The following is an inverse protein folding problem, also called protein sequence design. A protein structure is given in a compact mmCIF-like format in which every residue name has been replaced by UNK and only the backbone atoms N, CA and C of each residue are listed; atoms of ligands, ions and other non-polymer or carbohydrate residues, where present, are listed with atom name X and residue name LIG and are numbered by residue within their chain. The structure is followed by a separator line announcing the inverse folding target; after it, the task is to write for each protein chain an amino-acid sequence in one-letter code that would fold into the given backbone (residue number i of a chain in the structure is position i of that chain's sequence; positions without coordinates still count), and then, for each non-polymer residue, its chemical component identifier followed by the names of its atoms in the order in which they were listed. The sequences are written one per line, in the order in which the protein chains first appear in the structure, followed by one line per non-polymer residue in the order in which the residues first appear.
data_IF_240745911803
#
_entry.id   IF_240745911803
#
_cell.length_a   1.000
_cell.length_b   1.000
_cell.length_c   1.000
_cell.angle_alpha   90.00
_cell.angle_beta   90.00
_cell.angle_gamma   90.00
#
_symmetry.space_group_name_H-M   'P 1'
#
loop_
_entity.id
_entity.type
_entity.pdbx_description
1 polymer ?
#
# COMPACT_ATOMS: atom_id res chain seq x y z
N UNK A 1 -13.96 -39.75 103.49
CA UNK A 1 -13.27 -39.08 102.93
C UNK A 1 -14.39 -38.46 101.92
N UNK A 2 -15.12 -37.55 101.61
CA UNK A 2 -15.11 -36.04 101.62
C UNK A 2 -14.68 -36.25 100.14
N UNK A 3 -15.28 -35.23 99.13
CA UNK A 3 -16.16 -33.92 99.37
C UNK A 3 -16.70 -33.95 98.04
N UNK A 4 -18.14 -33.21 98.59
CA UNK A 4 -18.58 -31.81 97.82
C UNK A 4 -18.69 -31.51 96.65
N UNK A 5 -19.73 -31.14 96.34
CA UNK A 5 -20.00 -30.31 95.11
C UNK A 5 -19.26 -30.34 93.74
N UNK A 6 -20.01 -29.29 92.66
CA UNK A 6 -21.23 -28.98 92.19
C UNK A 6 -21.25 -28.24 90.98
N UNK A 7 -22.58 -28.62 90.97
CA UNK A 7 -23.44 -27.80 90.03
C UNK A 7 -23.12 -26.58 89.06
N UNK A 8 -22.80 -26.58 87.93
CA UNK A 8 -22.55 -25.18 86.87
C UNK A 8 -23.10 -25.32 85.85
N UNK A 9 -24.65 -25.12 85.92
CA UNK A 9 -25.38 -24.91 84.41
C UNK A 9 -24.18 -23.68 84.26
N UNK A 10 -24.00 -24.10 82.07
CA UNK A 10 -24.20 -23.00 81.42
C UNK A 10 -24.75 -23.56 80.24
N UNK A 11 -25.54 -22.68 79.50
CA UNK A 11 -26.26 -22.71 78.21
C UNK A 11 -25.42 -22.85 76.82
N UNK A 12 -25.55 -23.78 76.48
CA UNK A 12 -24.51 -23.69 75.03
C UNK A 12 -25.63 -22.60 74.73
N UNK A 13 -25.34 -21.18 74.54
CA UNK A 13 -25.57 -20.32 73.55
C UNK A 13 -25.49 -20.79 72.13
N UNK A 14 -26.53 -20.60 71.05
CA UNK A 14 -25.84 -21.19 69.57
C UNK A 14 -25.69 -19.31 69.53
N UNK A 15 -24.08 -19.33 69.67
CA UNK A 15 -23.43 -18.24 68.96
C UNK A 15 -22.84 -18.89 67.80
N UNK A 16 -23.64 -19.46 66.73
CA UNK A 16 -23.39 -19.47 65.39
C UNK A 16 -23.97 -18.63 64.77
N UNK A 17 -22.88 -17.11 64.63
CA UNK A 17 -23.07 -16.45 63.53
C UNK A 17 -23.01 -17.02 62.38
N UNK A 18 -24.04 -17.11 62.27
CA UNK A 18 -24.97 -18.00 61.05
C UNK A 18 -24.58 -16.42 59.60
N UNK A 19 -23.29 -16.30 59.33
CA UNK A 19 -23.42 -15.62 58.15
C UNK A 19 -23.96 -16.37 57.19
N UNK A 20 -25.01 -15.07 56.76
CA UNK A 20 -25.90 -15.14 55.76
C UNK A 20 -25.26 -14.90 54.23
N UNK A 21 -25.04 -16.41 53.89
CA UNK A 21 -24.23 -15.88 52.30
C UNK A 21 -25.14 -14.59 51.42
N UNK A 22 -26.44 -15.07 51.62
CA UNK A 22 -27.74 -14.59 50.60
C UNK A 22 -26.86 -13.09 50.12
N UNK A 23 -26.18 -12.37 50.91
CA UNK A 23 -26.10 -11.15 50.36
C UNK A 23 -24.61 -10.98 49.22
N UNK A 24 -23.92 -11.94 49.51
CA UNK A 24 -23.20 -12.00 48.79
C UNK A 24 -23.35 -13.01 47.41
N UNK A 25 -23.89 -13.57 47.93
CA UNK A 25 -25.07 -14.44 46.34
C UNK A 25 -25.44 -13.69 45.72
N UNK A 26 -26.48 -12.70 46.27
CA UNK A 26 -27.00 -11.13 45.20
C UNK A 26 -25.87 -10.54 44.80
N UNK A 27 -24.90 -9.91 45.33
CA UNK A 27 -23.44 -9.04 45.22
C UNK A 27 -23.10 -9.90 43.42
N UNK A 28 -22.92 -11.05 43.76
CA UNK A 28 -22.23 -12.37 42.96
C UNK A 28 -23.15 -12.22 41.84
N UNK A 29 -24.15 -12.43 42.06
CA UNK A 29 -25.60 -12.38 40.77
C UNK A 29 -25.54 -11.04 40.31
N UNK A 30 -25.70 -10.27 40.64
CA UNK A 30 -25.33 -8.74 40.13
C UNK A 30 -24.07 -8.35 39.59
N UNK A 31 -22.89 -8.81 40.02
CA UNK A 31 -21.21 -8.58 39.34
C UNK A 31 -21.50 -9.42 38.04
N UNK A 32 -22.52 -10.65 37.98
CA UNK A 32 -22.79 -11.72 36.71
C UNK A 32 -23.32 -11.23 35.61
N UNK A 33 -24.83 -10.36 36.44
CA UNK A 33 -25.38 -9.70 35.20
C UNK A 33 -24.55 -8.46 34.30
N UNK A 34 -23.93 -7.67 35.17
CA UNK A 34 -23.00 -6.71 34.42
C UNK A 34 -22.29 -6.85 34.14
N UNK A 35 -21.79 -8.25 34.23
CA UNK A 35 -20.16 -8.95 33.24
C UNK A 35 -20.90 -8.93 31.85
N UNK A 36 -22.04 -10.21 31.94
CA UNK A 36 -22.88 -10.42 31.35
C UNK A 36 -23.35 -9.05 29.93
N UNK A 37 -23.53 -8.31 30.62
CA UNK A 37 -24.32 -7.15 29.83
C UNK A 37 -22.84 -6.12 29.18
N UNK A 38 -21.78 -5.99 29.58
CA UNK A 38 -20.42 -5.48 29.34
C UNK A 38 -20.03 -6.46 28.27
N UNK A 39 -20.12 -7.75 28.20
CA UNK A 39 -19.94 -8.74 27.26
C UNK A 39 -20.63 -8.64 26.20
N UNK A 40 -22.14 -8.87 26.48
CA UNK A 40 -22.94 -8.28 24.77
C UNK A 40 -22.90 -6.86 24.42
N UNK A 41 -21.98 -5.86 25.20
CA UNK A 41 -22.12 -4.25 24.34
C UNK A 41 -20.73 -4.63 24.06
N UNK A 42 -19.52 -5.47 24.40
CA UNK A 42 -17.91 -5.01 23.59
C UNK A 42 -18.62 -6.23 22.37
N UNK A 43 -20.07 -7.24 22.35
CA UNK A 43 -19.20 -8.07 21.70
C UNK A 43 -20.44 -7.49 20.44
N UNK A 44 -21.24 -6.30 20.43
CA UNK A 44 -22.05 -5.59 19.73
C UNK A 44 -21.24 -4.36 18.79
N UNK A 45 -20.48 -4.18 19.43
CA UNK A 45 -19.15 -3.03 19.06
C UNK A 45 -18.10 -3.65 18.37
N UNK A 46 -17.86 -4.84 18.56
CA UNK A 46 -16.39 -5.76 18.01
C UNK A 46 -17.38 -6.20 16.48
N UNK A 47 -18.70 -6.49 16.07
CA UNK A 47 -19.41 -6.81 14.91
C UNK A 47 -19.67 -5.73 14.51
N UNK A 48 -20.12 -4.45 14.82
CA UNK A 48 -19.73 -3.10 14.32
C UNK A 48 -18.81 -2.46 13.65
N UNK A 49 -17.59 -2.39 14.71
CA UNK A 49 -16.24 -2.50 13.96
C UNK A 49 -15.82 -3.23 12.31
N UNK A 50 -16.20 -4.88 13.06
CA UNK A 50 -16.05 -5.75 11.29
C UNK A 50 -16.78 -5.23 10.57
N UNK A 51 -17.91 -5.13 10.56
CA UNK A 51 -18.74 -4.51 9.09
C UNK A 51 -18.29 -3.32 8.92
N UNK A 52 -17.80 -2.13 9.62
CA UNK A 52 -16.66 -1.09 8.96
C UNK A 52 -15.57 -1.53 8.32
N UNK A 53 -15.25 -2.37 8.94
CA UNK A 53 -13.35 -2.42 8.57
C UNK A 53 -13.79 -3.49 7.03
N UNK A 54 -15.06 -4.47 7.12
CA UNK A 54 -15.45 -5.26 5.73
C UNK A 54 -15.88 -3.88 4.50
N UNK A 55 -16.40 -2.83 5.21
CA UNK A 55 -16.68 -1.93 4.32
C UNK A 55 -15.51 -1.10 3.52
N UNK A 56 -14.72 -0.92 4.47
CA UNK A 56 -13.58 0.15 3.86
C UNK A 56 -12.53 -0.58 3.03
N UNK A 57 -12.29 -2.00 3.56
CA UNK A 57 -12.00 -3.10 2.37
C UNK A 57 -12.24 -2.92 1.23
N UNK A 58 -13.64 -3.39 1.35
CA UNK A 58 -14.91 -2.93 -0.10
C UNK A 58 -14.40 -1.61 -1.13
N UNK A 59 -14.29 -0.93 -0.57
CA UNK A 59 -13.83 0.43 -0.84
C UNK A 59 -12.79 0.69 -1.65
N UNK A 60 -11.60 0.02 -0.69
CA UNK A 60 -10.16 0.61 -1.06
C UNK A 60 -10.08 -0.55 -2.15
N UNK A 61 -10.14 -2.03 -2.49
CA UNK A 61 -10.08 -2.61 -3.49
C UNK A 61 -10.82 -2.04 -4.25
N UNK A 62 -11.79 -1.38 -4.45
CA UNK A 62 -12.49 -0.63 -6.10
C UNK A 62 -11.90 0.20 -6.28
N UNK A 63 -11.64 1.17 -5.22
CA UNK A 63 -10.24 2.12 -5.40
C UNK A 63 -8.93 1.77 -5.54
N UNK A 64 -8.53 0.91 -6.06
CA UNK A 64 -7.02 0.26 -6.67
C UNK A 64 -7.35 -0.40 -7.55
N UNK A 65 -8.68 -0.89 -7.96
CA UNK A 65 -9.20 -1.53 -9.64
C UNK A 65 -8.97 -0.27 -10.05
N UNK A 66 -9.97 0.56 -9.84
CA UNK A 66 -10.07 2.00 -10.87
C UNK A 66 -8.79 2.60 -10.90
N UNK A 67 -7.79 2.87 -9.87
CA UNK A 67 -6.63 3.88 -9.40
C UNK A 67 -6.00 2.65 -11.09
N UNK A 68 -5.76 1.37 -11.19
CA UNK A 68 -5.39 0.72 -12.20
C UNK A 68 -5.91 0.89 -13.95
N UNK A 69 -6.40 0.80 -13.80
CA UNK A 69 -7.76 0.87 -14.93
C UNK A 69 -7.53 2.40 -15.51
N UNK A 70 -7.31 3.44 -14.63
CA UNK A 70 -7.18 4.86 -15.39
C UNK A 70 -5.77 5.00 -15.72
N UNK A 71 -5.13 4.48 -14.67
CA UNK A 71 -2.98 4.02 -15.23
C UNK A 71 -2.95 3.52 -16.38
N UNK A 72 -3.53 2.98 -17.09
CA UNK A 72 -3.70 1.61 -18.14
C UNK A 72 -4.22 3.31 -19.03
N UNK A 73 -5.50 3.56 -19.11
CA UNK A 73 -5.59 4.81 -19.68
C UNK A 73 -4.86 6.02 -20.09
N UNK A 74 -4.32 6.39 -19.07
CA UNK A 74 -2.99 7.49 -19.12
C UNK A 74 -1.20 7.35 -19.59
N UNK A 75 -1.07 5.87 -19.74
CA UNK A 75 0.04 5.46 -20.01
C UNK A 75 0.23 5.18 -21.48
N UNK A 76 -1.06 4.61 -22.12
CA UNK A 76 -1.54 4.44 -23.39
C UNK A 76 -1.80 6.04 -24.22
N UNK A 77 -0.58 6.33 -24.98
CA UNK A 77 -1.66 7.40 -26.33
C UNK A 77 -2.11 6.48 -27.44
N UNK A 78 -3.18 5.70 -26.59
CA UNK A 78 -4.32 4.93 -27.29
C UNK A 78 -5.41 5.62 -28.38
N UNK A 79 -5.41 4.90 -29.62
CA UNK A 79 -6.91 6.03 -30.16
C UNK A 79 -7.93 5.74 -29.21
N UNK A 80 -8.82 7.05 -28.84
CA UNK A 80 -10.43 7.69 -28.26
C UNK A 80 -11.06 6.09 -28.19
N UNK A 81 -11.02 5.17 -28.81
CA UNK A 81 -11.98 3.99 -28.98
C UNK A 81 -11.59 2.94 -27.66
N UNK A 82 -10.36 2.58 -26.99
CA UNK A 82 -9.68 2.24 -26.47
C UNK A 82 -10.01 2.79 -25.15
N UNK A 83 -9.61 4.44 -24.84
CA UNK A 83 -10.15 4.71 -24.01
C UNK A 83 -12.04 4.70 -23.25
N UNK A 84 -12.79 4.68 -24.41
CA UNK A 84 -14.09 4.14 -23.54
C UNK A 84 -14.52 2.87 -23.63
N UNK A 85 -13.49 2.16 -23.49
CA UNK A 85 -13.67 0.70 -23.78
C UNK A 85 -13.11 0.72 -22.33
N UNK A 86 -12.13 1.10 -21.98
CA UNK A 86 -11.35 1.21 -20.95
C UNK A 86 -12.07 1.81 -19.66
N UNK A 87 -12.89 3.02 -19.92
CA UNK A 87 -13.44 3.77 -19.45
C UNK A 87 -15.01 3.09 -18.79
N UNK A 88 -15.69 2.33 -19.84
CA UNK A 88 -16.55 1.48 -19.45
C UNK A 88 -16.52 0.21 -18.52
N UNK A 89 -15.05 -0.28 -19.00
CA UNK A 89 -14.80 -1.09 -17.95
C UNK A 89 -14.63 -1.08 -16.27
N UNK A 90 -14.32 0.40 -16.42
CA UNK A 90 -13.77 0.60 -15.19
C UNK A 90 -15.14 1.28 -14.14
N UNK A 91 -16.17 1.80 -15.22
CA UNK A 91 -17.31 2.29 -14.30
C UNK A 91 -18.36 0.85 -13.91
N UNK A 92 -18.53 -0.16 -14.67
CA UNK A 92 -18.50 -1.80 -14.41
C UNK A 92 -18.01 -2.40 -13.00
N UNK A 93 -16.82 -1.49 -12.27
CA UNK A 93 -16.45 -2.57 -11.34
C UNK A 93 -16.97 -2.05 -10.10
N UNK A 94 -17.30 -3.72 -9.72
CA UNK A 94 -18.21 -4.17 -7.90
C UNK A 94 -17.34 -5.16 -7.99
N UNK A 95 -17.45 -4.91 -6.20
CA UNK A 95 -16.81 -6.15 -5.32
C UNK A 95 -18.22 -6.94 -5.46
N UNK A 96 -17.65 -8.03 -5.53
CA UNK A 96 -18.35 -9.77 -5.39
C UNK A 96 -17.23 -10.24 -4.31
N UNK A 97 -18.49 -10.56 -3.28
CA UNK A 97 -17.98 -11.35 -2.12
C UNK A 97 -17.80 -12.99 -2.23
N UNK A 98 -17.10 -13.67 -2.78
CA UNK A 98 -17.00 -14.83 -2.81
C UNK A 98 -17.47 -16.01 -2.47
N UNK A 99 -18.04 -15.98 -1.19
CA UNK A 99 -18.52 -17.03 -0.19
C UNK A 99 -19.84 -16.99 -0.76
N UNK A 100 -20.42 -15.56 -1.70
CA UNK A 100 -21.99 -15.36 -1.88
C UNK A 100 -22.05 -16.46 -3.80
N UNK A 101 -21.13 -16.40 -4.42
CA UNK A 101 -21.09 -16.62 -5.61
C UNK A 101 -20.01 -18.11 -5.97
N UNK A 102 -19.23 -18.32 -4.90
CA UNK A 102 -18.58 -19.69 -5.05
C UNK A 102 -19.67 -20.54 -4.37
N UNK A 103 -20.82 -21.18 -4.25
CA UNK A 103 -21.90 -22.18 -3.53
C UNK A 103 -21.28 -23.28 -3.29
N UNK A 104 -19.77 -24.18 -3.90
CA UNK A 104 -19.43 -24.86 -3.24
C UNK A 104 -18.32 -25.07 -2.44
N UNK A 105 -18.93 -24.99 -0.96
CA UNK A 105 -17.66 -25.08 0.54
C UNK A 105 -16.73 -25.61 -0.12
N UNK A 106 -16.77 -26.57 -0.35
CA UNK A 106 -14.86 -27.46 -0.60
C UNK A 106 -14.52 -26.68 -1.74
N UNK A 107 -14.72 -26.09 -3.09
CA UNK A 107 -13.93 -25.32 -4.16
C UNK A 107 -13.51 -24.07 -3.13
N UNK A 108 -14.46 -23.52 -2.48
CA UNK A 108 -13.79 -22.05 -1.79
C UNK A 108 -12.41 -22.09 -0.44
N UNK A 109 -12.52 -23.46 0.15
CA UNK A 109 -11.87 -24.48 0.68
C UNK A 109 -10.39 -24.14 0.10
N UNK A 110 -10.35 -25.19 -0.88
CA UNK A 110 -9.38 -25.66 -1.75
C UNK A 110 -8.94 -24.23 -2.41
N UNK A 111 -9.46 -23.39 -3.61
CA UNK A 111 -8.82 -21.80 -3.71
C UNK A 111 -8.39 -21.14 -2.69
N UNK A 112 -8.71 -20.98 -1.10
CA UNK A 112 -7.65 -20.40 -0.58
C UNK A 112 -7.06 -21.18 0.01
N UNK A 113 -6.54 -22.69 -0.15
CA UNK A 113 -5.51 -23.14 0.31
C UNK A 113 -4.26 -22.55 -0.68
N UNK A 114 -5.24 -22.61 -2.05
CA UNK A 114 -3.80 -22.98 -2.77
C UNK A 114 -3.21 -21.17 -3.03
N UNK A 115 -4.13 -20.49 -2.48
CA UNK A 115 -3.75 -19.02 -2.40
C UNK A 115 -2.59 -18.47 -1.39
N UNK A 116 -3.32 -19.17 -0.08
CA UNK A 116 -2.42 -19.30 1.21
C UNK A 116 -0.73 -19.94 0.44
N UNK A 117 -0.81 -21.46 0.11
CA UNK A 117 0.30 -21.50 -0.49
C UNK A 117 0.90 -20.97 -1.22
N UNK A 118 0.85 -20.50 -1.95
CA UNK A 118 1.21 -19.45 -2.86
C UNK A 118 1.98 -18.22 -2.51
N UNK A 119 0.98 -17.75 -1.49
CA UNK A 119 1.34 -16.72 -0.19
C UNK A 119 2.50 -16.34 0.46
N UNK A 120 2.44 -17.89 0.60
CA UNK A 120 3.89 -18.28 1.69
C UNK A 120 5.30 -18.72 0.86
N UNK A 121 5.26 -18.98 -0.75
CA UNK A 121 6.23 -19.41 -0.99
C UNK A 121 6.25 -18.24 -2.52
N UNK A 122 6.95 -16.75 -1.81
CA UNK A 122 6.98 -16.06 -2.59
C UNK A 122 8.29 -16.25 -4.00
N UNK A 123 9.21 -17.24 -3.76
CA UNK A 123 10.33 -17.53 -4.75
C UNK A 123 9.16 -17.77 -6.01
N UNK A 124 8.20 -18.98 -5.70
CA UNK A 124 7.54 -19.51 -6.66
C UNK A 124 6.50 -18.37 -7.75
N UNK A 125 6.01 -17.59 -6.66
CA UNK A 125 5.78 -16.51 -8.06
C UNK A 125 6.50 -15.54 -8.56
N UNK A 126 7.64 -15.08 -7.86
CA UNK A 126 8.87 -14.45 -8.52
C UNK A 126 9.38 -15.36 -9.42
N UNK A 127 9.77 -16.82 -9.71
CA UNK A 127 9.66 -17.64 -11.03
C UNK A 127 9.14 -17.51 -12.52
N UNK A 128 7.04 -17.82 -11.87
CA UNK A 128 6.28 -17.51 -12.80
C UNK A 128 6.23 -15.96 -13.09
N UNK A 129 5.96 -15.43 -12.81
CA UNK A 129 6.48 -13.53 -13.39
C UNK A 129 7.33 -13.69 -14.27
N UNK A 130 8.59 -14.32 -13.93
CA UNK A 130 10.10 -14.20 -14.68
C UNK A 130 9.58 -14.71 -16.00
N UNK A 131 9.00 -16.13 -15.90
CA UNK A 131 8.88 -16.80 -16.68
C UNK A 131 7.86 -16.13 -17.97
N UNK A 132 6.47 -15.33 -17.20
CA UNK A 132 5.70 -14.81 -18.07
C UNK A 132 6.36 -13.64 -18.86
N UNK A 133 7.26 -12.94 -18.59
CA UNK A 133 8.26 -12.18 -18.59
C UNK A 133 9.13 -12.22 -20.11
N UNK A 134 9.73 -13.34 -20.16
CA UNK A 134 10.10 -14.01 -20.87
C UNK A 134 9.76 -15.07 -22.21
N UNK A 135 8.38 -14.95 -21.93
CA UNK A 135 7.13 -15.86 -22.70
C UNK A 135 6.55 -14.51 -23.75
N UNK A 136 6.89 -13.32 -23.40
CA UNK A 136 6.34 -12.23 -23.50
C UNK A 136 4.81 -12.26 -23.54
N UNK A 137 4.10 -12.75 -22.56
CA UNK A 137 3.02 -12.67 -21.83
C UNK A 137 2.99 -11.10 -21.55
N UNK A 138 1.32 -10.90 -21.00
CA UNK A 138 1.03 -9.49 -20.57
C UNK A 138 1.52 -9.25 -19.07
N UNK A 139 2.77 -9.54 -19.03
CA UNK A 139 2.97 -9.30 -17.21
C UNK A 139 2.93 -8.21 -16.38
N UNK A 140 2.31 -7.31 -17.61
CA UNK A 140 1.25 -5.90 -16.55
C UNK A 140 0.32 -6.19 -15.91
N UNK A 141 -0.79 -6.97 -16.47
CA UNK A 141 -2.02 -7.55 -16.33
C UNK A 141 -1.73 -8.74 -15.08
N UNK A 142 -0.54 -9.73 -15.34
CA UNK A 142 -0.24 -10.82 -15.00
C UNK A 142 0.47 -10.02 -13.20
N UNK A 143 1.12 -9.65 -13.51
CA UNK A 143 1.36 -8.66 -11.92
C UNK A 143 0.40 -8.01 -11.34
N UNK A 144 -0.54 -7.12 -11.98
CA UNK A 144 -1.60 -6.33 -10.92
C UNK A 144 -2.41 -7.58 -10.11
N UNK A 145 -3.14 -8.67 -11.08
CA UNK A 145 -3.68 -9.31 -10.60
C UNK A 145 -2.97 -10.12 -9.59
N UNK A 146 -1.75 -10.78 -9.59
CA UNK A 146 -0.99 -11.49 -8.65
C UNK A 146 -1.07 -10.66 -7.02
N UNK A 147 -0.49 -8.83 -7.64
CA UNK A 147 -0.09 -8.45 -6.16
C UNK A 147 -2.07 -8.24 -5.33
N UNK A 148 -2.82 -8.17 -6.28
CA UNK A 148 -4.72 -8.10 -5.89
C UNK A 148 -4.61 -9.14 -5.32
N UNK A 149 -5.00 -10.31 -5.88
CA UNK A 149 -5.29 -11.32 -5.34
C UNK A 149 -4.57 -12.07 -3.96
N UNK A 150 -2.94 -12.39 -4.47
CA UNK A 150 -2.34 -12.86 -3.52
C UNK A 150 -1.97 -12.11 -2.37
N UNK A 151 -1.82 -10.85 -2.37
CA UNK A 151 -1.42 -9.91 -1.71
C UNK A 151 -2.18 -9.11 -1.14
N UNK A 152 -3.50 -9.14 -1.68
CA UNK A 152 -4.19 -8.50 -1.00
C UNK A 152 -4.02 -6.82 -1.35
N UNK A 153 -3.44 -5.88 -2.23
CA UNK A 153 -3.15 -4.93 -2.93
C UNK A 153 -2.15 -4.53 -1.49
N UNK A 154 -1.45 -5.38 -0.32
CA UNK A 154 -0.41 -5.32 0.69
C UNK A 154 -1.43 -4.54 2.18
N UNK A 155 -2.77 -4.58 1.85
CA UNK A 155 -3.49 -3.79 2.93
C UNK A 155 -3.32 -4.14 4.51
N UNK A 156 -2.98 -5.83 4.97
CA UNK A 156 -2.17 -6.41 5.53
C UNK A 156 -0.42 -5.66 5.97
N UNK A 157 -0.12 -5.67 7.40
CA UNK A 157 1.48 -5.54 6.73
C UNK A 157 2.35 -6.63 6.65
N UNK A 158 1.74 -8.38 7.03
CA UNK A 158 2.23 -9.46 6.51
C UNK A 158 2.48 -9.52 5.11
N UNK A 159 1.38 -8.78 4.08
CA UNK A 159 1.17 -8.87 2.89
C UNK A 159 2.44 -8.16 2.47
N UNK A 160 2.64 -6.84 3.07
CA UNK A 160 4.13 -5.91 2.51
C UNK A 160 5.42 -7.19 2.31
N UNK A 161 5.57 -7.36 3.65
CA UNK A 161 6.93 -8.65 3.57
C UNK A 161 7.06 -9.52 2.54
N UNK A 162 5.99 -10.32 2.79
CA UNK A 162 5.92 -11.03 1.53
C UNK A 162 6.19 -10.80 0.11
N UNK A 163 5.48 -9.28 -0.30
CA UNK A 163 5.97 -8.64 -1.69
C UNK A 163 7.14 -8.26 -1.80
N UNK A 164 7.67 -7.71 -0.78
CA UNK A 164 9.57 -7.54 -0.61
C UNK A 164 10.20 -8.82 -0.53
N UNK A 165 9.96 -9.48 -0.26
CA UNK A 165 10.24 -10.87 -0.21
C UNK A 165 10.46 -11.66 -1.89
N UNK A 166 9.19 -11.29 -2.43
CA UNK A 166 9.13 -11.68 -3.99
C UNK A 166 10.01 -10.94 -4.87
N UNK A 167 9.95 -9.68 -4.25
CA UNK A 167 10.62 -8.78 -5.19
C UNK A 167 12.34 -8.65 -4.82
N UNK A 168 12.52 -8.88 -3.92
CA UNK A 168 13.84 -9.68 -3.40
C UNK A 168 14.63 -10.57 -4.20
N UNK A 169 13.55 -11.33 -4.43
CA UNK A 169 13.76 -12.59 -5.24
C UNK A 169 14.04 -12.46 -6.85
N UNK A 170 13.20 -11.95 -6.91
CA UNK A 170 13.50 -10.80 -8.44
C UNK A 170 14.79 -10.26 -8.96
N UNK A 171 14.82 -9.46 -8.04
CA UNK A 171 16.37 -8.68 -8.04
C UNK A 171 17.59 -8.84 -8.08
N UNK A 172 17.66 -10.04 -6.88
CA UNK A 172 18.51 -10.91 -6.98
C UNK A 172 18.61 -12.18 -8.12
N UNK A 173 17.75 -12.48 -8.58
CA UNK A 173 17.97 -13.06 -10.07
C UNK A 173 18.32 -12.52 -10.80
N UNK A 174 17.75 -11.27 -11.14
CA UNK A 174 18.50 -10.40 -12.14
C UNK A 174 19.72 -9.74 -11.72
N UNK A 175 19.91 -9.71 -10.95
CA UNK A 175 21.45 -9.19 -10.48
C UNK A 175 22.48 -10.78 -10.65
N UNK A 176 22.25 -11.29 -10.96
CA UNK A 176 22.80 -13.06 -11.36
C UNK A 176 22.72 -12.88 -12.54
N UNK A 177 22.18 -12.25 -13.43
CA UNK A 177 22.07 -13.00 -14.44
C UNK A 177 22.81 -11.51 -15.51
N UNK A 178 22.73 -10.82 -14.89
CA UNK A 178 23.58 -9.48 -15.72
C UNK A 178 25.25 -9.72 -16.06
N UNK A 179 25.70 -9.48 -16.86
CA UNK A 179 27.49 -9.30 -17.30
C UNK A 179 27.42 -8.02 -17.06
N UNK A 180 26.85 -7.24 -16.94
CA UNK A 180 27.70 -5.55 -16.79
C UNK A 180 26.62 -4.72 -15.80
N UNK A 181 27.05 -3.25 -15.36
CA UNK A 181 26.54 -2.58 -14.83
C UNK A 181 25.42 -1.81 -15.25
N UNK A 182 25.19 -1.53 -16.97
CA UNK A 182 24.53 -1.29 -17.25
C UNK A 182 23.47 -2.11 -17.82
N UNK A 183 23.88 -3.60 -17.21
CA UNK A 183 22.23 -4.39 -17.73
C UNK A 183 21.93 -4.25 -16.42
N UNK A 184 22.53 -4.08 -15.48
CA UNK A 184 21.20 -4.03 -14.25
C UNK A 184 20.93 -2.93 -14.22
N UNK A 185 21.25 -1.69 -14.53
CA UNK A 185 19.99 -1.05 -14.23
C UNK A 185 19.23 -0.50 -15.34
N UNK A 186 19.44 -1.34 -16.14
CA UNK A 186 18.22 -2.10 -17.12
C UNK A 186 17.43 -2.85 -16.83
N UNK A 187 16.85 -2.66 -15.71
CA UNK A 187 15.74 -3.48 -14.95
C UNK A 187 15.31 -3.99 -15.82
N UNK A 188 15.14 -5.25 -15.54
CA UNK A 188 13.71 -6.47 -16.33
C UNK A 188 12.36 -5.54 -16.44
N UNK A 189 11.57 -5.95 -17.34
CA UNK A 189 10.15 -4.82 -17.71
C UNK A 189 9.34 -5.37 -16.44
N UNK A 190 9.39 -6.96 -15.74
CA UNK A 190 8.90 -7.50 -14.95
C UNK A 190 9.10 -7.47 -13.71
N UNK A 191 10.80 -7.73 -13.06
CA UNK A 191 11.00 -6.23 -11.73
C UNK A 191 10.42 -5.13 -11.77
N UNK A 192 10.83 -4.37 -12.74
CA UNK A 192 10.59 -2.72 -12.35
C UNK A 192 9.13 -2.46 -12.25
N UNK A 193 8.27 -3.08 -12.84
CA UNK A 193 6.61 -3.27 -12.61
C UNK A 193 6.11 -3.90 -11.55
N UNK A 194 6.61 -4.86 -10.83
CA UNK A 194 6.42 -4.96 -9.25
C UNK A 194 6.48 -4.29 -8.46
N UNK A 195 7.95 -3.75 -9.04
CA UNK A 195 8.34 -2.55 -7.36
C UNK A 195 7.53 -1.48 -7.67
N UNK A 196 7.09 -1.24 -9.26
CA UNK A 196 6.08 -0.05 -8.96
C UNK A 196 4.64 -0.19 -8.25
N UNK A 197 4.30 -1.21 -8.67
CA UNK A 197 3.09 -1.68 -8.08
C UNK A 197 3.28 -1.77 -6.44
N UNK A 198 4.09 -2.14 -5.68
CA UNK A 198 4.53 -1.83 -4.57
C UNK A 198 5.12 -0.70 -3.73
N UNK A 199 5.35 0.00 -4.87
CA UNK A 199 5.33 1.82 -4.46
C UNK A 199 4.44 2.31 -4.47
N UNK A 200 3.15 2.07 -5.48
CA UNK A 200 1.97 2.53 -5.25
C UNK A 200 0.97 2.22 -4.12
N UNK A 201 1.91 1.13 -3.63
CA UNK A 201 0.79 0.62 -2.38
C UNK A 201 1.24 1.10 -1.06
N UNK A 202 2.43 1.72 -0.77
CA UNK A 202 2.75 2.57 -0.03
C UNK A 202 2.02 3.16 0.77
N UNK A 203 1.60 3.22 2.28
CA UNK A 203 0.79 4.16 2.81
C UNK A 203 2.01 5.00 3.32
N UNK A 204 1.50 6.62 2.33
CA UNK A 204 2.10 7.83 2.28
C UNK A 204 3.25 7.96 1.26
N UNK A 205 2.47 7.36 -0.11
CA UNK A 205 3.18 7.42 -1.40
C UNK A 205 2.41 8.75 -2.28
N UNK A 206 0.86 8.69 -1.41
CA UNK A 206 0.37 10.16 -1.98
C UNK A 206 0.89 11.17 -1.32
N UNK A 207 1.21 11.06 -0.16
CA UNK A 207 1.15 12.45 0.80
C UNK A 207 3.59 12.52 0.11
N UNK A 208 3.95 11.92 -0.04
CA UNK A 208 5.56 11.88 -1.03
C UNK A 208 5.27 12.48 -2.31
N UNK A 209 4.16 11.69 -2.78
CA UNK A 209 4.61 12.72 -4.48
C UNK A 209 3.55 14.17 -4.26
N UNK A 210 2.95 14.20 -3.27
CA UNK A 210 2.27 15.50 -2.89
C UNK A 210 3.52 16.73 -2.50
N UNK A 211 4.51 16.01 -1.19
CA UNK A 211 5.57 16.79 -1.15
C UNK A 211 6.64 16.93 -2.26
N UNK A 212 7.25 15.78 -3.01
CA UNK A 212 7.84 15.75 -4.54
C UNK A 212 7.05 16.73 -5.39
N UNK A 213 5.95 17.02 -5.61
CA UNK A 213 5.05 18.05 -6.38
C UNK A 213 5.46 19.32 -5.92
N UNK A 214 5.39 19.40 -4.71
CA UNK A 214 5.54 20.85 -3.59
C UNK A 214 7.19 21.17 -3.79
N UNK A 215 8.13 20.33 -3.32
CA UNK A 215 9.66 20.48 -3.80
C UNK A 215 10.01 20.73 -5.00
N UNK A 216 9.48 20.38 -6.13
CA UNK A 216 9.69 20.17 -7.58
C UNK A 216 8.68 21.76 -8.10
N UNK A 217 7.84 22.50 -7.79
CA UNK A 217 7.33 23.30 -8.06
C UNK A 217 8.08 24.31 -8.05
N UNK A 218 8.70 24.61 -7.55
CA UNK A 218 9.58 26.00 -7.44
C UNK A 218 10.18 25.69 -8.47
N UNK A 219 11.30 25.23 -9.33
CA UNK A 219 12.21 24.54 -10.43
C UNK A 219 10.90 24.30 -11.69
N UNK A 220 10.18 23.88 -11.08
CA UNK A 220 9.27 24.28 -12.46
C UNK A 220 8.70 25.38 -12.79
N UNK A 221 7.96 26.12 -11.56
CA UNK A 221 7.77 27.14 -11.97
C UNK A 221 8.70 28.58 -12.66
N UNK A 222 10.03 28.35 -12.19
CA UNK A 222 10.80 29.13 -12.72
C UNK A 222 11.29 28.53 -14.51
N UNK A 223 11.30 27.62 -14.69
CA UNK A 223 11.09 26.81 -16.36
C UNK A 223 10.17 27.90 -17.11
N UNK A 224 8.34 27.65 -16.26
CA UNK A 224 7.81 28.05 -16.83
C UNK A 224 7.41 29.31 -16.81
N UNK A 225 8.16 30.42 -15.80
CA UNK A 225 7.93 31.72 -15.93
C UNK A 225 9.33 31.97 -16.71
N UNK A 226 10.10 31.14 -17.12
CA UNK A 226 11.06 31.43 -18.04
C UNK A 226 10.70 32.23 -19.81
N UNK A 227 10.50 33.88 -19.43
CA UNK A 227 9.89 34.60 -21.05
C UNK A 227 10.82 34.81 -21.88
N UNK A 228 12.32 34.55 -21.73
CA UNK A 228 13.53 35.24 -21.99
C UNK A 228 13.95 34.35 -23.63
N UNK A 229 13.30 33.59 -24.07
CA UNK A 229 12.81 32.36 -25.62
C UNK A 229 13.03 30.90 -25.44
N UNK A 230 13.41 30.80 -25.89
CA UNK A 230 13.69 28.86 -26.29
C UNK A 230 15.25 28.54 -24.80
N UNK A 231 14.96 27.15 -24.17
CA UNK A 231 16.33 27.00 -23.84
C UNK A 231 16.74 25.76 -24.34
N UNK A 232 17.58 26.69 -25.58
CA UNK A 232 18.67 25.88 -26.25
C UNK A 232 19.74 25.75 -25.74
N UNK A 233 20.84 24.78 -25.43
CA UNK A 233 21.68 24.57 -24.81
C UNK A 233 22.96 24.18 -26.36
N UNK A 234 22.02 23.84 -27.51
CA UNK A 234 22.76 23.27 -28.87
C UNK A 234 23.17 24.76 -29.68
N UNK A 235 24.15 24.82 -30.49
CA UNK A 235 24.40 26.00 -30.83
C UNK A 235 24.07 25.61 -33.20
N UNK A 236 23.69 24.60 -33.32
CA UNK A 236 22.87 24.29 -34.30
C UNK A 236 21.61 24.58 -34.60
N UNK A 237 20.93 23.97 -33.04
CA UNK A 237 19.42 24.31 -32.89
C UNK A 237 19.45 26.03 -32.82
N UNK A 238 19.90 26.53 -32.01
CA UNK A 238 20.03 27.88 -31.46
C UNK A 238 20.10 28.63 -32.90
N UNK A 239 21.24 28.82 -33.46
CA UNK A 239 21.61 29.59 -34.67
C UNK A 239 20.29 29.16 -36.11
N UNK A 240 19.73 27.87 -36.37
CA UNK A 240 18.41 27.69 -37.00
C UNK A 240 17.11 29.12 -36.70
N UNK A 241 17.26 28.28 -35.18
CA UNK A 241 16.08 29.11 -34.85
C UNK A 241 16.41 30.85 -35.00
N UNK A 242 17.62 31.41 -34.96
CA UNK A 242 17.69 32.44 -34.58
C UNK A 242 18.06 33.37 -36.22
N UNK A 243 18.18 32.30 -36.92
CA UNK A 243 18.74 33.28 -38.13
C UNK A 243 17.33 34.74 -38.92
N UNK A 244 16.50 35.03 -38.33
CA UNK A 244 15.67 35.86 -38.54
C UNK A 244 15.86 37.01 -37.76
N UNK A 245 16.90 37.51 -37.19
CA UNK A 245 17.16 38.31 -35.98
C UNK A 245 18.40 38.78 -35.99
N UNK A 246 18.68 39.94 -36.84
CA UNK A 246 20.04 40.51 -38.36
C UNK A 246 21.24 40.41 -37.23
N UNK A 247 20.70 41.26 -35.72
CA UNK A 247 21.77 41.25 -34.16
C UNK A 247 21.88 40.25 -33.30
N UNK A 248 21.38 39.42 -33.50
CA UNK A 248 21.68 38.60 -32.32
C UNK A 248 22.37 37.77 -31.95
N UNK A 249 23.82 37.81 -30.73
CA UNK A 249 24.95 37.33 -30.64
C UNK A 249 24.43 35.60 -29.91
N UNK A 250 24.79 34.71 -31.37
CA UNK A 250 23.96 33.74 -30.18
C UNK A 250 25.25 32.86 -29.19
N UNK A 251 26.19 32.81 -29.65
CA UNK A 251 27.11 32.66 -28.37
C UNK A 251 26.84 33.47 -26.67
N UNK A 252 26.44 34.65 -26.57
CA UNK A 252 25.99 35.20 -25.75
C UNK A 252 24.55 34.44 -24.95
N UNK A 253 23.55 34.53 -25.67
CA UNK A 253 22.55 33.52 -25.94
C UNK A 253 22.37 32.19 -25.31
N UNK A 254 23.56 31.52 -26.00
CA UNK A 254 23.68 30.03 -25.44
C UNK A 254 24.38 30.66 -23.81
N UNK A 255 25.14 31.52 -23.66
CA UNK A 255 25.82 30.93 -22.19
C UNK A 255 24.98 31.57 -21.69
N UNK A 256 23.66 32.48 -21.67
CA UNK A 256 22.92 32.71 -20.56
C UNK A 256 21.63 31.75 -20.53
N UNK A 257 21.40 30.77 -21.72
CA UNK A 257 20.46 30.10 -21.70
C UNK A 257 21.05 28.70 -20.70
N UNK A 258 22.40 28.36 -21.20
CA UNK A 258 23.29 27.74 -20.32
C UNK A 258 23.52 27.53 -18.42
N UNK A 259 23.53 29.12 -18.35
CA UNK A 259 23.62 29.35 -16.86
C UNK A 259 22.21 29.34 -16.09
N UNK A 260 20.93 29.74 -17.04
CA UNK A 260 19.84 29.33 -16.73
C UNK A 260 19.49 27.54 -16.28
N UNK A 261 20.01 27.01 -17.61
CA UNK A 261 19.68 25.57 -17.17
C UNK A 261 20.44 25.28 -16.06
N UNK A 262 21.70 25.85 -15.94
CA UNK A 262 22.88 24.99 -14.52
C UNK A 262 21.90 25.70 -13.32
N UNK A 263 21.76 27.04 -13.25
CA UNK A 263 21.08 27.37 -12.47
C UNK A 263 19.75 26.31 -12.00
N UNK A 264 18.92 26.02 -12.62
CA UNK A 264 17.88 25.40 -12.45
C UNK A 264 17.48 24.16 -11.92
N UNK A 265 18.97 23.57 -12.66
CA UNK A 265 19.39 21.70 -12.26
C UNK A 265 19.90 21.70 -10.70
N UNK A 266 20.67 23.12 -10.36
CA UNK A 266 21.18 23.26 -9.64
C UNK A 266 19.87 23.21 -7.89
N UNK A 267 19.23 24.32 -8.25
CA UNK A 267 18.51 24.20 -7.64
C UNK A 267 17.40 22.57 -7.22
N UNK A 268 17.42 22.36 -8.11
CA UNK A 268 16.32 21.18 -8.05
C UNK A 268 17.09 19.67 -7.32
N UNK A 269 18.77 19.74 -7.51
CA UNK A 269 19.73 18.92 -7.06
C UNK A 269 19.16 19.46 -5.27
N UNK A 270 19.47 20.57 -5.21
CA UNK A 270 19.40 20.56 -3.83
C UNK A 270 18.27 20.72 -3.49
N UNK A 271 17.07 20.63 -3.75
CA UNK A 271 15.87 20.46 -3.54
C UNK A 271 15.74 19.03 -3.22
N UNK A 272 16.09 17.87 -4.20
CA UNK A 272 16.24 16.59 -4.12
C UNK A 272 17.14 16.41 -2.87
N UNK A 273 18.14 16.71 -2.46
CA UNK A 273 18.52 16.32 -1.87
C UNK A 273 18.26 16.53 -0.82
N UNK A 274 17.26 17.44 -0.41
CA UNK A 274 16.64 17.95 1.21
C UNK A 274 15.61 16.56 1.18
N UNK A 275 15.14 16.14 0.11
CA UNK A 275 13.98 15.50 -0.23
C UNK A 275 14.47 14.22 0.94
N UNK A 276 15.76 13.71 0.71
CA UNK A 276 16.29 12.26 1.15
C UNK A 276 15.59 11.74 2.47
N UNK A 277 15.14 12.91 3.56
CA UNK A 277 14.81 12.83 4.75
C UNK A 277 13.05 12.27 5.08
N UNK A 278 12.32 12.49 3.75
CA UNK A 278 10.92 12.53 3.65
C UNK A 278 10.65 11.51 3.13
N UNK A 279 11.39 10.57 2.37
CA UNK A 279 11.38 8.99 1.90
C UNK A 279 10.70 8.65 3.07
N UNK A 280 9.40 7.61 2.32
CA UNK A 280 8.58 6.83 3.64
C UNK A 280 9.43 6.02 3.57
N UNK A 281 9.55 5.58 5.26
CA UNK A 281 9.65 4.25 5.91
C UNK A 281 9.05 2.85 5.74
N UNK A 282 10.37 2.37 5.02
CA UNK A 282 9.58 0.89 4.50
C UNK A 282 9.63 -0.19 5.48
#
# INVERSE_FOLDING_TARGET
MTDTTKSCSNPLSPSSSSYSWWPVIRELRQDQEVISERWQSTRRQYNQLNISCDQLLESLWIEHALSYSLTKVLSHRSPPADWMATSREADSITFLNASQRISSPNLLESYNRFLGNLRSHPEAVAEVLKWAGQEGLDSAHLTYDLVSVVYGHCVFPEDHAQLLNMICHLLMHHIKQCSSIKEMFSIEPVCSRVVSEYCQQLPGLKSFLGFLFQVLRKPLMSILNYTDGYLDYDVTKASVRLQGTDDFDVSAYIESSSQFILSVCGEFLVELNRFQEFFPPT
#
